data_IF_878935518728
#
_entry.id   IF_878935518728
#
_cell.length_a   1.000
_cell.length_b   1.000
_cell.length_c   1.000
_cell.angle_alpha   90.00
_cell.angle_beta   90.00
_cell.angle_gamma   90.00
#
_symmetry.space_group_name_H-M   'P 1'
#
loop_
_entity.id
_entity.type
_entity.pdbx_description
1 polymer ?
#
# COMPACT_ATOMS: atom_id res chain seq x y z
N UNK A 1 -24.33 0.65 48.89
CA UNK A 1 -22.85 1.08 48.46
C UNK A 1 -22.53 -0.16 48.06
N UNK A 2 -22.18 -1.50 48.14
CA UNK A 2 -21.76 -3.03 47.54
C UNK A 2 -22.33 -2.84 45.84
N UNK A 3 -23.61 -2.52 45.63
CA UNK A 3 -24.20 -2.74 44.34
C UNK A 3 -23.80 -1.40 43.42
N UNK A 4 -23.47 -0.39 43.93
CA UNK A 4 -22.66 0.84 43.03
C UNK A 4 -21.67 0.54 42.82
N UNK A 5 -20.68 -0.50 43.65
CA UNK A 5 -19.39 -0.56 43.39
C UNK A 5 -18.81 -1.39 42.30
N UNK A 6 -19.56 -2.77 42.08
CA UNK A 6 -19.96 -3.72 41.67
C UNK A 6 -20.09 -3.49 40.14
N UNK A 7 -21.52 -2.24 39.83
CA UNK A 7 -21.90 -1.55 38.93
C UNK A 7 -20.72 -0.51 38.18
N UNK A 8 -19.73 0.01 38.83
CA UNK A 8 -18.66 1.15 38.85
C UNK A 8 -17.47 -0.05 37.68
N UNK A 9 -17.18 -1.27 38.51
CA UNK A 9 -16.38 -2.22 37.92
C UNK A 9 -16.73 -2.69 36.81
N UNK A 10 -17.72 -3.18 36.56
CA UNK A 10 -18.32 -3.65 35.27
C UNK A 10 -18.42 -2.55 33.91
N UNK A 11 -18.82 -1.65 34.21
CA UNK A 11 -18.55 -0.86 33.51
C UNK A 11 -17.00 -0.09 33.24
N UNK A 12 -16.33 -0.01 34.03
CA UNK A 12 -14.90 0.31 33.80
C UNK A 12 -14.04 -1.15 33.40
N UNK A 13 -14.43 -2.42 33.54
CA UNK A 13 -13.97 -3.24 32.63
C UNK A 13 -14.55 -3.78 31.02
N UNK A 14 -15.56 -2.90 30.92
CA UNK A 14 -16.22 -2.96 29.30
C UNK A 14 -15.34 -2.02 28.65
N UNK A 15 -14.93 -1.02 29.31
CA UNK A 15 -14.33 0.55 28.46
C UNK A 15 -13.01 -0.43 28.33
N UNK A 16 -12.37 -1.18 29.22
CA UNK A 16 -10.98 -1.10 29.09
C UNK A 16 -11.14 -2.64 27.66
N UNK A 17 -11.65 -3.52 28.05
CA UNK A 17 -12.07 -4.18 26.48
C UNK A 17 -12.52 -3.60 25.20
N UNK A 18 -13.15 -2.40 25.13
CA UNK A 18 -13.54 -1.91 23.87
C UNK A 18 -11.81 -1.05 23.61
N UNK A 19 -10.88 -1.00 24.46
CA UNK A 19 -9.78 -0.18 24.15
C UNK A 19 -8.72 -1.04 23.30
N UNK A 20 -9.11 -2.29 23.52
CA UNK A 20 -8.03 -3.22 23.13
C UNK A 20 -8.43 -4.10 21.95
N UNK A 21 -9.35 -3.54 21.31
CA UNK A 21 -9.38 -3.85 19.74
C UNK A 21 -8.64 -3.07 18.87
N UNK A 22 -7.48 -3.89 19.18
CA UNK A 22 -6.16 -4.13 18.50
C UNK A 22 -6.19 -4.14 16.70
N UNK A 23 -6.55 -3.29 15.93
CA UNK A 23 -6.82 -3.70 14.20
C UNK A 23 -5.98 -4.54 14.28
N UNK A 24 -6.87 -5.59 13.72
CA UNK A 24 -5.76 -6.85 13.15
C UNK A 24 -5.22 -5.59 11.96
N UNK A 25 -3.63 -6.48 12.39
CA UNK A 25 -3.01 -5.44 10.83
C UNK A 25 -3.28 -6.41 9.38
N UNK A 26 -3.95 -5.65 8.57
CA UNK A 26 -4.11 -5.76 7.30
C UNK A 26 -2.80 -5.92 6.74
N UNK A 27 -3.18 -6.75 5.97
CA UNK A 27 -2.27 -7.63 5.22
C UNK A 27 -1.92 -6.98 3.75
N UNK A 28 -1.35 -5.82 3.94
CA UNK A 28 -1.38 -5.19 2.47
C UNK A 28 0.00 -4.97 1.32
N UNK A 29 -0.09 -6.23 0.89
CA UNK A 29 1.41 -7.20 0.68
C UNK A 29 0.32 -6.74 -0.79
N UNK A 30 1.19 -6.50 -1.79
CA UNK A 30 0.61 -6.36 -3.55
C UNK A 30 0.41 -7.06 -4.32
N UNK A 31 1.12 -8.24 -3.76
CA UNK A 31 0.47 -9.82 -4.34
C UNK A 31 -0.72 -10.30 -3.99
N UNK A 32 -0.72 -9.98 -3.11
CA UNK A 32 -2.24 -10.42 -2.68
C UNK A 32 -3.44 -9.35 -2.55
N UNK A 33 -3.29 -8.04 -2.76
CA UNK A 33 -4.78 -7.08 -2.60
C UNK A 33 -4.44 -6.38 -3.89
N UNK A 34 -3.44 -6.43 -4.48
CA UNK A 34 -3.44 -5.75 -6.24
C UNK A 34 -2.92 -7.42 -7.14
N UNK A 35 -3.31 -7.94 -7.08
CA UNK A 35 -2.75 -9.29 -8.02
C UNK A 35 -3.01 -9.03 -9.44
N UNK A 36 -4.46 -8.69 -10.17
CA UNK A 36 -4.61 -8.08 -11.47
C UNK A 36 -3.46 -7.18 -11.80
N UNK A 37 -2.72 -6.24 -10.87
CA UNK A 37 -1.55 -5.42 -11.27
C UNK A 37 -0.22 -5.82 -11.30
N UNK A 38 0.21 -6.98 -10.32
CA UNK A 38 1.35 -6.78 -9.65
C UNK A 38 1.73 -8.26 -9.88
N UNK A 39 2.81 -8.76 -9.96
CA UNK A 39 3.42 -10.19 -10.51
C UNK A 39 4.59 -10.25 -9.89
N UNK A 40 4.88 -11.47 -9.13
CA UNK A 40 6.21 -11.78 -8.64
C UNK A 40 7.04 -12.25 -9.99
N UNK A 41 8.13 -11.43 -10.03
CA UNK A 41 9.19 -11.93 -11.12
C UNK A 41 9.96 -12.34 -10.73
N UNK A 42 11.06 -12.45 -9.82
CA UNK A 42 12.06 -12.80 -9.53
C UNK A 42 12.19 -13.14 -7.86
N UNK A 43 12.71 -13.73 -6.40
CA UNK A 43 13.17 -13.53 -5.19
C UNK A 43 14.15 -14.00 -4.86
N UNK A 44 14.66 -13.47 -3.96
CA UNK A 44 15.90 -14.32 -3.02
C UNK A 44 15.65 -13.80 -1.82
N UNK A 45 16.84 -13.92 -1.24
CA UNK A 45 17.46 -13.45 0.33
C UNK A 45 17.25 -12.13 0.56
N UNK A 46 17.84 -11.40 -0.75
CA UNK A 46 18.10 -9.24 -0.86
C UNK A 46 17.29 -9.22 -0.98
N UNK A 47 16.18 -9.70 -2.49
CA UNK A 47 15.40 -8.78 -2.94
C UNK A 47 14.41 -9.42 -3.58
N UNK A 48 12.99 -8.68 -4.06
CA UNK A 48 11.86 -9.04 -4.46
C UNK A 48 11.55 -8.25 -5.46
N UNK A 49 11.43 -8.90 -6.85
CA UNK A 49 11.13 -8.38 -8.09
C UNK A 49 9.73 -8.33 -8.45
N UNK A 50 8.67 -7.09 -8.52
CA UNK A 50 7.95 -7.15 -9.00
C UNK A 50 7.86 -6.40 -10.09
N UNK A 51 6.99 -7.42 -11.73
CA UNK A 51 6.35 -6.48 -12.87
C UNK A 51 5.04 -5.92 -12.14
N UNK A 52 5.04 -4.27 -12.92
CA UNK A 52 3.39 -3.87 -12.75
C UNK A 52 2.91 -3.64 -13.55
N UNK A 53 1.35 -3.78 -13.80
CA UNK A 53 1.01 -3.13 -15.04
C UNK A 53 -0.11 -2.03 -14.59
N UNK A 54 -0.59 -1.03 -14.71
CA UNK A 54 -1.93 -0.09 -14.47
C UNK A 54 -1.88 -0.23 -15.85
N UNK A 55 -3.59 -0.57 -16.31
CA UNK A 55 -4.29 -0.11 -17.12
C UNK A 55 -4.66 1.31 -16.66
N UNK A 56 -4.89 2.32 -18.19
CA UNK A 56 -6.02 3.26 -18.52
C UNK A 56 -6.83 3.26 -17.73
N UNK A 57 -7.09 3.97 -16.42
CA UNK A 57 -8.66 4.44 -15.55
C UNK A 57 -8.10 3.34 -14.57
N UNK A 58 -7.16 2.80 -14.40
CA UNK A 58 -6.69 1.44 -13.25
C UNK A 58 -6.89 2.43 -11.89
N UNK A 59 -7.23 2.12 -10.93
CA UNK A 59 -6.97 2.53 -9.81
C UNK A 59 -6.40 1.01 -8.95
N UNK A 60 -5.25 1.14 -8.52
CA UNK A 60 -4.94 0.08 -7.59
C UNK A 60 -5.65 0.35 -6.28
N UNK A 61 -6.06 -0.87 -5.23
CA UNK A 61 -6.63 -1.13 -3.55
C UNK A 61 -4.75 -0.34 -2.53
N UNK A 62 -5.06 0.33 -1.94
CA UNK A 62 -4.46 0.60 -0.71
C UNK A 62 -3.77 -0.68 -0.61
N UNK A 63 -1.86 -0.52 -0.84
CA UNK A 63 -0.95 -1.47 -0.39
C UNK A 63 0.15 -1.15 -0.16
N UNK A 64 1.20 -1.56 0.34
CA UNK A 64 2.18 -1.56 1.46
C UNK A 64 3.29 -1.95 0.21
N UNK A 65 4.58 -1.40 0.09
CA UNK A 65 5.74 -1.79 -0.18
C UNK A 65 7.24 -1.17 0.70
N UNK A 66 7.83 -2.06 0.92
CA UNK A 66 8.87 -1.68 1.95
C UNK A 66 10.05 -1.00 1.01
N UNK A 67 11.30 -0.22 1.12
CA UNK A 67 12.23 0.01 0.80
C UNK A 67 12.70 -0.14 -0.96
N UNK A 68 12.34 0.35 -2.10
CA UNK A 68 12.67 -0.08 -3.48
C UNK A 68 13.33 0.62 -4.14
N UNK A 69 14.06 0.36 -5.23
CA UNK A 69 13.94 0.54 -6.92
C UNK A 69 13.04 0.76 -7.68
N UNK A 70 12.45 1.36 -8.42
CA UNK A 70 11.22 1.33 -9.26
C UNK A 70 11.75 1.78 -10.44
N UNK A 71 11.75 1.21 -11.87
CA UNK A 71 11.91 1.42 -13.00
C UNK A 71 10.77 1.60 -13.92
N UNK A 72 10.62 3.06 -14.38
CA UNK A 72 9.35 2.87 -15.41
C UNK A 72 9.78 2.47 -16.88
N UNK A 73 9.00 2.05 -17.57
CA UNK A 73 9.34 1.07 -18.54
C UNK A 73 7.92 1.86 -19.91
N UNK A 74 7.41 2.85 -19.06
CA UNK A 74 6.56 3.33 -20.15
C UNK A 74 6.30 4.98 -19.62
N UNK A 75 5.98 5.92 -20.68
CA UNK A 75 5.64 7.26 -20.52
C UNK A 75 3.98 6.55 -20.11
N UNK A 76 3.54 6.75 -18.22
CA UNK A 76 1.77 7.14 -18.36
C UNK A 76 1.90 8.30 -17.23
N UNK A 77 0.12 8.96 -16.86
CA UNK A 77 0.02 9.48 -15.88
C UNK A 77 -0.25 8.66 -14.39
N UNK A 78 0.05 9.12 -13.42
CA UNK A 78 -0.22 8.90 -11.91
C UNK A 78 -0.90 9.77 -11.19
N UNK A 79 -1.66 9.20 -10.53
CA UNK A 79 -2.35 10.03 -9.34
C UNK A 79 -2.34 9.12 -8.00
N UNK A 80 -1.36 9.33 -7.36
CA UNK A 80 -0.85 8.86 -6.27
C UNK A 80 -1.42 9.29 -4.56
N UNK A 81 -2.00 8.49 -3.55
CA UNK A 81 -2.46 8.78 -2.34
C UNK A 81 -1.82 8.14 -1.45
N UNK A 82 -0.66 8.34 -0.82
CA UNK A 82 -0.19 7.96 0.20
C UNK A 82 -0.66 8.09 1.24
N UNK A 83 -1.08 6.68 2.10
CA UNK A 83 -2.18 6.75 3.34
C UNK A 83 -2.37 7.57 4.54
N UNK A 84 -3.29 8.70 4.37
CA UNK A 84 -3.11 9.82 5.24
C UNK A 84 -3.16 11.06 4.58
N UNK A 85 -2.77 11.20 3.04
CA UNK A 85 -1.95 12.13 2.27
C UNK A 85 -2.82 12.77 1.47
N UNK A 86 -2.73 13.67 0.46
CA UNK A 86 -3.36 14.24 -0.44
C UNK A 86 -3.23 13.79 -2.07
N UNK A 87 -3.90 13.27 -2.64
CA UNK A 87 -3.39 12.87 -4.28
C UNK A 87 -2.49 13.82 -4.58
N UNK A 88 -1.40 13.68 -5.21
CA UNK A 88 -0.21 13.74 -5.97
C UNK A 88 -0.26 12.86 -7.45
N UNK A 89 -0.71 14.07 -8.39
CA UNK A 89 -0.53 13.86 -9.98
C UNK A 89 0.89 14.54 -10.48
N UNK A 90 1.64 13.21 -11.55
CA UNK A 90 2.56 12.55 -11.80
C UNK A 90 2.41 12.15 -13.09
N UNK A 91 3.32 12.84 -14.17
CA UNK A 91 3.63 12.47 -15.27
C UNK A 91 4.73 11.20 -15.37
N UNK A 92 5.02 9.61 -15.62
CA UNK A 92 6.02 9.00 -15.40
C UNK A 92 6.99 8.78 -16.69
N UNK A 93 8.00 9.09 -16.92
CA UNK A 93 8.71 9.39 -18.25
C UNK A 93 9.24 7.54 -18.71
N UNK A 94 9.53 6.77 -19.29
CA UNK A 94 9.91 5.26 -19.54
C UNK A 94 11.31 5.73 -19.05
N UNK A 95 11.88 4.91 -18.75
CA UNK A 95 13.75 5.39 -18.42
C UNK A 95 14.26 6.17 -17.12
N UNK A 96 13.06 6.73 -16.50
CA UNK A 96 13.31 6.94 -15.14
C UNK A 96 13.34 5.60 -13.89
N UNK A 97 14.43 6.27 -13.14
CA UNK A 97 14.59 5.72 -11.92
C UNK A 97 14.34 5.84 -10.96
N UNK A 98 13.93 5.82 -9.80
CA UNK A 98 14.16 5.99 -8.77
C UNK A 98 14.17 5.08 -7.13
N UNK A 99 14.49 5.84 -6.16
CA UNK A 99 14.91 4.90 -4.98
C UNK A 99 13.49 5.89 -4.19
N UNK A 100 12.51 4.64 -3.95
CA UNK A 100 11.34 5.00 -2.94
C UNK A 100 11.74 4.01 -1.26
N UNK A 101 11.27 5.39 -0.45
CA UNK A 101 11.13 4.67 1.04
C UNK A 101 9.56 3.54 1.56
N UNK A 102 9.92 3.39 2.13
CA UNK A 102 8.95 2.12 2.48
C UNK A 102 7.64 3.30 2.58
N UNK A 103 6.55 2.43 1.65
CA UNK A 103 5.12 3.51 1.59
C UNK A 103 3.97 2.63 1.50
N UNK A 104 3.01 3.02 2.15
CA UNK A 104 1.23 2.66 2.18
C UNK A 104 0.47 3.63 1.28
N UNK A 105 0.16 3.10 -0.30
CA UNK A 105 -0.38 4.25 -0.66
C UNK A 105 -1.64 3.03 -1.95
N UNK A 106 -2.26 3.97 -2.99
CA UNK A 106 -2.96 3.50 -3.86
C UNK A 106 -2.65 4.95 -5.01
N UNK A 107 -2.49 3.79 -6.25
CA UNK A 107 -1.83 4.65 -7.30
C UNK A 107 -3.18 4.27 -8.34
N UNK A 108 -3.73 5.52 -9.00
CA UNK A 108 -4.33 5.71 -10.20
C UNK A 108 -3.51 5.82 -11.35
N UNK A 109 -3.73 4.93 -12.47
CA UNK A 109 -3.61 5.59 -14.13
C UNK A 109 -4.55 6.43 -14.05
N UNK A 110 -4.11 7.47 -14.38
CA UNK A 110 -5.30 8.89 -14.95
C UNK A 110 -5.24 9.46 -16.55
N UNK A 111 -3.48 8.51 -16.96
CA UNK A 111 -3.57 8.59 -18.51
C UNK A 111 -4.37 7.94 -19.29
N UNK A 112 -3.65 7.44 -20.70
CA UNK A 112 -4.06 6.95 -21.65
C UNK A 112 -3.40 5.64 -22.19
N UNK A 113 -1.74 5.31 -21.85
CA UNK A 113 -1.33 4.61 -22.05
C UNK A 113 -1.03 3.53 -20.55
N UNK A 114 -0.89 2.46 -21.00
CA UNK A 114 -0.67 1.56 -19.93
C UNK A 114 0.61 2.01 -18.66
N UNK A 115 0.52 1.69 -17.52
CA UNK A 115 1.82 2.16 -16.97
C UNK A 115 2.33 1.06 -16.87
N UNK A 116 4.02 0.82 -16.78
CA UNK A 116 4.70 -0.65 -16.83
C UNK A 116 5.87 -0.23 -16.18
N UNK A 117 6.08 -0.86 -14.88
CA UNK A 117 6.73 -0.30 -13.78
C UNK A 117 7.31 -2.08 -13.42
N UNK A 118 8.95 -1.93 -13.09
CA UNK A 118 10.16 -2.85 -12.21
C UNK A 118 9.40 -2.28 -11.24
N UNK A 119 9.89 -2.99 -10.03
CA UNK A 119 9.68 -2.68 -8.49
C UNK A 119 11.01 -3.45 -7.98
N UNK A 120 11.88 -3.14 -7.87
CA UNK A 120 12.94 -3.85 -6.58
C UNK A 120 12.54 -3.33 -5.49
N UNK A 121 12.29 -4.27 -4.90
CA UNK A 121 12.35 -4.53 -3.22
C UNK A 121 12.74 -4.93 -2.60
N UNK A 122 13.75 -4.38 -1.71
CA UNK A 122 15.00 -4.42 -0.78
C UNK A 122 14.39 -5.07 0.93
N UNK A 123 14.85 -5.74 0.79
CA UNK A 123 14.81 -7.40 2.24
C UNK A 123 15.80 -6.89 3.34
#
# INVERSE_FOLDING_TARGET
MKKILIAVAIVALLVVCWRWSAAIPQDLDPLKVAPDTHKLVFENRFVRVLEVHVPPGKTEPLHQHGRRVVVYLSDFNTRVTDKGGQPVDTLRKAGLVRCSEPVIHHVENIGKTEGHVISVELK
#
